data_IF_976072382233
#
_entry.id   IF_976072382233
#
_cell.length_a   1.000
_cell.length_b   1.000
_cell.length_c   1.000
_cell.angle_alpha   90.00
_cell.angle_beta   90.00
_cell.angle_gamma   90.00
#
_symmetry.space_group_name_H-M   'P 1'
#
loop_
_entity.id
_entity.type
_entity.pdbx_description
1 polymer ?
#
# COMPACT_ATOMS: atom_id res chain seq x y z
N UNK A 1 -32.82 1.08 -1.35
CA UNK A 1 -31.21 2.12 -1.58
C UNK A 1 -31.35 2.18 -2.57
N UNK A 2 -29.57 3.08 -2.21
CA UNK A 2 -29.20 2.91 -3.68
C UNK A 2 -29.07 1.72 -4.10
N UNK A 3 -28.20 0.46 -3.54
CA UNK A 3 -27.78 -0.66 -3.64
C UNK A 3 -29.08 -1.60 -4.34
N UNK A 4 -30.49 -1.28 -3.94
CA UNK A 4 -31.63 -1.84 -4.70
C UNK A 4 -31.90 -1.44 -5.92
N UNK A 5 -31.71 0.03 -6.11
CA UNK A 5 -31.79 0.49 -7.52
C UNK A 5 -31.00 0.06 -8.31
N UNK A 6 -29.71 0.00 -7.65
CA UNK A 6 -28.18 -1.07 -8.80
C UNK A 6 -28.95 -2.80 -9.12
N UNK A 7 -29.15 -2.95 -8.87
CA UNK A 7 -29.61 -4.06 -8.62
C UNK A 7 -30.60 -4.18 -9.78
N UNK A 8 -31.44 -3.71 -9.80
CA UNK A 8 -32.74 -3.78 -10.44
C UNK A 8 -32.07 -3.38 -12.15
N UNK A 9 -31.34 -2.31 -12.19
CA UNK A 9 -31.05 -1.46 -13.38
C UNK A 9 -30.18 -2.69 -14.20
N UNK A 10 -28.99 -3.31 -13.10
CA UNK A 10 -27.87 -4.18 -14.08
C UNK A 10 -28.89 -5.79 -14.29
N UNK A 11 -29.89 -5.33 -14.91
CA UNK A 11 -30.67 -6.71 -15.81
C UNK A 11 -29.91 -7.29 -16.81
N UNK A 12 -30.03 -8.07 -16.84
CA UNK A 12 -29.83 -8.54 -18.30
C UNK A 12 -30.25 -8.41 -19.59
N UNK A 13 -31.54 -7.36 -20.13
CA UNK A 13 -31.56 -6.67 -20.79
C UNK A 13 -30.73 -5.64 -20.74
N UNK A 14 -30.07 -4.57 -19.45
CA UNK A 14 -29.56 -3.65 -19.89
C UNK A 14 -28.29 -3.92 -20.01
N UNK A 15 -27.49 -5.23 -19.86
CA UNK A 15 -26.29 -5.61 -20.24
C UNK A 15 -26.42 -5.92 -21.62
N UNK A 16 -27.56 -6.67 -22.37
CA UNK A 16 -27.84 -6.81 -23.79
C UNK A 16 -27.77 -5.31 -24.46
N UNK A 17 -28.34 -4.65 -24.37
CA UNK A 17 -28.54 -2.67 -24.07
C UNK A 17 -27.00 -2.59 -24.79
N UNK A 18 -26.37 -2.67 -23.96
CA UNK A 18 -24.68 -2.31 -23.30
C UNK A 18 -23.94 -2.82 -24.61
N UNK A 19 -24.31 -4.17 -24.92
CA UNK A 19 -23.46 -4.64 -26.12
C UNK A 19 -24.27 -4.75 -27.19
N UNK A 20 -25.39 -4.25 -26.84
CA UNK A 20 -25.78 -3.76 -28.78
C UNK A 20 -25.49 -2.20 -28.76
N UNK A 21 -25.25 -1.56 -28.19
CA UNK A 21 -25.07 -0.05 -28.11
C UNK A 21 -23.29 0.20 -29.05
N UNK A 22 -22.57 -0.84 -27.83
CA UNK A 22 -21.40 -0.35 -28.00
C UNK A 22 -21.20 -0.91 -29.29
N UNK A 23 -21.63 -2.44 -30.27
CA UNK A 23 -21.20 -3.09 -31.44
C UNK A 23 -21.63 -2.02 -32.40
N UNK A 24 -23.29 -1.62 -32.34
CA UNK A 24 -23.69 -1.01 -33.48
C UNK A 24 -23.45 0.22 -33.45
N UNK A 25 -22.47 1.62 -32.59
CA UNK A 25 -22.30 2.92 -32.53
C UNK A 25 -21.00 3.22 -31.77
N UNK A 26 -20.34 2.22 -32.75
CA UNK A 26 -18.78 2.07 -32.47
C UNK A 26 -17.94 4.13 -32.35
N UNK A 27 -18.49 4.36 -31.44
CA UNK A 27 -18.17 6.20 -31.27
C UNK A 27 -17.56 5.98 -30.04
N UNK A 28 -16.50 6.79 -29.82
CA UNK A 28 -15.70 7.29 -28.59
C UNK A 28 -17.00 7.84 -27.34
N UNK A 29 -18.24 9.02 -28.16
CA UNK A 29 -19.00 9.31 -27.36
C UNK A 29 -19.97 7.93 -26.66
N UNK A 30 -20.14 6.88 -27.56
CA UNK A 30 -21.65 5.77 -27.05
C UNK A 30 -20.39 5.11 -25.94
N UNK A 31 -19.31 4.67 -26.27
CA UNK A 31 -18.37 3.83 -25.71
C UNK A 31 -18.22 4.52 -24.27
N UNK A 32 -17.48 5.54 -24.07
CA UNK A 32 -17.82 6.65 -23.07
C UNK A 32 -18.63 6.45 -22.13
N UNK A 33 -20.49 6.52 -22.58
CA UNK A 33 -21.23 6.86 -22.01
C UNK A 33 -21.47 5.12 -21.55
N UNK A 34 -21.33 3.88 -22.19
CA UNK A 34 -21.35 2.46 -21.72
C UNK A 34 -20.55 2.13 -20.67
N UNK A 35 -19.45 2.79 -20.60
CA UNK A 35 -17.99 2.55 -19.97
C UNK A 35 -18.43 3.28 -18.30
N UNK A 36 -18.86 4.58 -18.26
CA UNK A 36 -19.60 5.38 -17.78
C UNK A 36 -20.95 4.71 -16.49
N UNK A 37 -21.39 4.09 -17.27
CA UNK A 37 -22.87 3.35 -16.85
C UNK A 37 -22.55 2.09 -16.47
N UNK A 38 -21.37 1.31 -16.95
CA UNK A 38 -21.24 0.09 -16.05
C UNK A 38 -20.09 0.86 -14.95
N UNK A 39 -19.42 1.78 -14.95
CA UNK A 39 -18.81 2.36 -13.55
C UNK A 39 -19.74 2.58 -12.27
N UNK A 40 -20.76 3.25 -12.84
CA UNK A 40 -22.42 3.27 -12.01
C UNK A 40 -22.79 1.81 -11.32
N UNK A 41 -22.56 1.43 -12.24
CA UNK A 41 -23.06 -0.44 -12.48
C UNK A 41 -22.34 -0.92 -10.70
N UNK A 42 -21.05 -0.82 -10.95
CA UNK A 42 -19.74 -1.58 -10.57
C UNK A 42 -19.61 -0.77 -8.75
N UNK A 43 -20.24 0.85 -8.78
CA UNK A 43 -20.09 1.62 -7.44
C UNK A 43 -20.83 0.67 -6.34
N UNK A 44 -20.25 0.49 -5.05
CA UNK A 44 -20.34 -0.20 -3.88
C UNK A 44 -20.00 -1.94 -3.69
N UNK A 45 -20.01 -2.08 -2.53
CA UNK A 45 -19.64 -3.30 -2.06
C UNK A 45 -20.30 -4.67 -2.69
N UNK A 46 -21.26 -4.26 -3.77
CA UNK A 46 -22.08 -5.55 -3.72
C UNK A 46 -21.58 -6.67 -4.89
N UNK A 47 -21.05 -7.41 -4.79
CA UNK A 47 -20.50 -8.86 -5.43
C UNK A 47 -21.30 -9.26 -6.20
N UNK A 48 -22.97 -9.48 -6.04
CA UNK A 48 -23.81 -9.91 -7.02
C UNK A 48 -24.01 -9.01 -8.51
N UNK A 49 -23.72 -7.96 -7.89
CA UNK A 49 -23.93 -7.05 -9.81
C UNK A 49 -22.62 -6.88 -10.45
N UNK A 50 -21.71 -7.58 -9.82
CA UNK A 50 -20.40 -7.12 -10.17
C UNK A 50 -20.28 -9.10 -10.76
N UNK A 51 -20.10 -9.85 -10.34
CA UNK A 51 -19.77 -10.88 -10.77
C UNK A 51 -21.09 -11.44 -11.63
N UNK A 52 -22.14 -10.71 -11.60
CA UNK A 52 -23.23 -10.61 -12.85
C UNK A 52 -22.80 -10.17 -14.36
N UNK A 53 -22.36 -9.13 -13.88
CA UNK A 53 -21.82 -8.28 -15.29
C UNK A 53 -20.31 -9.34 -16.05
N UNK A 54 -19.34 -9.77 -14.90
CA UNK A 54 -18.70 -10.76 -15.42
C UNK A 54 -18.33 -11.48 -16.07
N UNK A 55 -20.15 -12.68 -15.72
CA UNK A 55 -20.62 -13.49 -16.29
C UNK A 55 -20.95 -13.24 -17.67
N UNK A 56 -21.83 -11.88 -17.85
CA UNK A 56 -22.43 -11.53 -19.17
C UNK A 56 -21.21 -10.67 -20.27
N UNK A 57 -19.51 -11.11 -19.41
CA UNK A 57 -18.49 -10.45 -20.33
C UNK A 57 -19.02 -9.16 -20.67
N UNK A 58 -19.09 -8.15 -19.97
CA UNK A 58 -18.95 -7.04 -19.17
C UNK A 58 -17.44 -6.68 -19.72
N UNK A 59 -16.78 -7.45 -18.42
CA UNK A 59 -14.96 -7.47 -18.60
C UNK A 59 -14.70 -7.03 -20.25
N UNK A 60 -15.25 -7.91 -21.17
CA UNK A 60 -14.51 -7.62 -22.49
C UNK A 60 -15.04 -6.31 -23.20
N UNK A 61 -16.07 -5.49 -22.84
CA UNK A 61 -16.62 -4.68 -23.38
C UNK A 61 -15.91 -3.63 -23.15
N UNK A 62 -15.29 -3.96 -21.50
CA UNK A 62 -13.87 -2.24 -21.23
C UNK A 62 -12.54 -2.72 -21.88
N UNK A 63 -12.29 -3.62 -21.72
CA UNK A 63 -11.25 -3.82 -22.50
C UNK A 63 -10.86 -3.61 -24.31
N UNK A 64 -12.01 -4.24 -24.94
CA UNK A 64 -12.34 -3.71 -26.17
C UNK A 64 -12.62 -1.85 -25.96
N UNK A 65 -13.24 -1.31 -25.34
CA UNK A 65 -13.00 -0.10 -25.38
C UNK A 65 -12.16 0.67 -25.02
N UNK A 66 -11.25 0.04 -24.04
CA UNK A 66 -9.67 0.80 -24.13
C UNK A 66 -8.93 0.48 -24.98
N UNK A 67 -8.68 -0.82 -25.71
CA UNK A 67 -8.24 -1.34 -26.88
C UNK A 67 -8.30 -0.09 -28.24
N UNK A 68 -9.57 -0.26 -28.43
CA UNK A 68 -10.07 0.28 -30.12
C UNK A 68 -10.01 1.95 -29.46
N UNK A 69 -10.36 2.80 -28.43
CA UNK A 69 -10.21 3.81 -28.49
C UNK A 69 -9.65 4.57 -27.03
N UNK A 70 -8.23 5.17 -27.52
CA UNK A 70 -7.25 5.90 -26.83
C UNK A 70 -7.61 7.33 -26.20
N UNK A 71 -9.20 7.68 -26.97
CA UNK A 71 -9.68 9.11 -26.03
C UNK A 71 -9.32 9.00 -25.09
N UNK A 72 -8.75 10.11 -24.00
CA UNK A 72 -8.78 10.25 -22.34
C UNK A 72 -10.39 10.32 -21.63
N UNK A 73 -11.28 10.49 -22.55
CA UNK A 73 -12.47 10.35 -21.80
C UNK A 73 -12.61 8.90 -21.69
N UNK A 74 -12.47 8.39 -22.87
CA UNK A 74 -13.42 6.83 -22.87
C UNK A 74 -12.49 5.86 -22.15
N UNK A 75 -10.96 6.05 -22.07
CA UNK A 75 -9.77 5.73 -21.12
C UNK A 75 -10.16 6.13 -19.63
N UNK A 76 -10.36 7.17 -19.55
CA UNK A 76 -10.93 7.39 -17.91
C UNK A 76 -12.38 6.58 -17.76
N UNK A 77 -13.18 6.54 -18.10
CA UNK A 77 -14.25 6.18 -18.19
C UNK A 77 -14.31 4.41 -17.91
N UNK A 78 -13.35 3.88 -18.84
CA UNK A 78 -12.74 2.41 -18.66
C UNK A 78 -12.49 1.72 -17.40
N UNK A 79 -11.04 2.95 -16.94
CA UNK A 79 -10.50 2.79 -15.48
C UNK A 79 -10.82 2.41 -14.36
N UNK A 80 -11.97 3.60 -14.44
CA UNK A 80 -13.26 4.07 -12.95
C UNK A 80 -13.90 2.63 -13.09
N UNK A 81 -14.50 2.19 -14.39
CA UNK A 81 -15.62 1.03 -14.60
C UNK A 81 -14.93 -0.38 -13.89
N UNK A 82 -13.64 -0.53 -14.05
CA UNK A 82 -12.63 -1.74 -13.99
C UNK A 82 -12.20 -1.10 -12.30
N UNK A 83 -11.59 -0.15 -11.72
CA UNK A 83 -11.66 0.02 -10.54
C UNK A 83 -12.65 -0.48 -9.77
N UNK A 84 -13.64 -0.39 -9.93
CA UNK A 84 -14.89 -0.44 -8.94
C UNK A 84 -15.35 -2.10 -9.19
N UNK A 85 -15.11 -2.91 -10.18
CA UNK A 85 -15.40 -3.80 -10.48
C UNK A 85 -13.96 -5.15 -10.14
N UNK A 86 -12.81 -4.56 -9.90
CA UNK A 86 -11.86 -5.17 -9.45
C UNK A 86 -11.52 -5.23 -8.03
N UNK A 87 -12.51 -4.15 -7.55
CA UNK A 87 -12.79 -4.02 -5.75
C UNK A 87 -13.82 -5.01 -5.15
N UNK A 88 -14.76 -5.80 -5.76
CA UNK A 88 -16.01 -6.40 -5.36
C UNK A 88 -15.68 -7.79 -6.01
N UNK A 89 -14.36 -8.18 -6.90
CA UNK A 89 -14.28 -9.73 -7.20
C UNK A 89 -13.61 -10.32 -6.33
N UNK A 90 -14.32 -11.38 -6.07
CA UNK A 90 -13.15 -12.29 -5.46
C UNK A 90 -12.54 -13.35 -6.05
N UNK A 91 -13.20 -13.43 -6.85
CA UNK A 91 -11.98 -14.33 -8.08
C UNK A 91 -11.27 -13.57 -9.62
N UNK A 92 -9.98 -13.75 -9.23
CA UNK A 92 -9.48 -12.91 -10.44
C UNK A 92 -9.56 -13.52 -11.80
N UNK A 93 -9.58 -15.05 -12.12
CA UNK A 93 -9.32 -15.48 -12.91
C UNK A 93 -9.50 -15.16 -14.38
N UNK A 94 -10.84 -14.77 -13.97
CA UNK A 94 -11.68 -13.99 -15.61
C UNK A 94 -11.22 -12.76 -15.83
N UNK A 95 -10.74 -12.05 -14.61
CA UNK A 95 -9.79 -10.20 -15.08
C UNK A 95 -8.50 -10.51 -15.44
N UNK A 96 -7.56 -11.60 -15.65
CA UNK A 96 -6.40 -11.63 -15.66
C UNK A 96 -5.99 -12.81 -17.11
N UNK A 97 -6.75 -13.19 -17.94
CA UNK A 97 -6.46 -14.14 -18.81
C UNK A 97 -5.79 -13.61 -19.51
N UNK A 98 -4.65 -14.54 -19.59
CA UNK A 98 -3.42 -14.15 -21.21
C UNK A 98 -2.75 -12.75 -20.78
N UNK A 99 -2.59 -12.02 -19.61
CA UNK A 99 -2.23 -11.16 -19.06
C UNK A 99 -2.75 -9.42 -20.37
N UNK A 100 -3.65 -9.32 -20.89
CA UNK A 100 -4.04 -8.26 -21.23
C UNK A 100 -4.38 -7.27 -20.71
N UNK A 101 -5.34 -7.46 -19.58
CA UNK A 101 -5.57 -6.17 -18.88
C UNK A 101 -4.46 -5.42 -18.54
N UNK A 102 -3.45 -6.24 -17.95
CA UNK A 102 -2.47 -5.13 -17.35
C UNK A 102 -1.87 -4.39 -18.60
N UNK A 103 -1.63 -5.26 -19.36
CA UNK A 103 -0.91 -4.43 -21.51
C UNK A 103 -1.93 -3.23 -21.18
N UNK A 104 -3.29 -3.14 -21.07
CA UNK A 104 -3.98 -2.37 -21.55
C UNK A 104 -4.24 -1.54 -20.43
N UNK A 105 -4.04 -1.35 -18.75
CA UNK A 105 -3.83 -0.50 -18.37
C UNK A 105 -2.33 0.25 -18.23
N UNK A 106 -1.30 -0.31 -18.50
CA UNK A 106 -0.02 0.10 -18.70
C UNK A 106 0.05 0.91 -20.03
N UNK A 107 -0.77 0.56 -21.57
CA UNK A 107 -1.11 1.24 -22.15
C UNK A 107 -1.53 2.69 -21.90
N UNK A 108 -2.67 2.68 -20.80
CA UNK A 108 -3.65 4.03 -20.54
C UNK A 108 -2.78 4.56 -20.10
N UNK A 109 -1.95 4.53 -19.04
CA UNK A 109 -0.92 5.08 -18.05
C UNK A 109 -0.13 5.92 -19.04
N UNK A 110 0.63 5.01 -19.73
CA UNK A 110 1.68 5.68 -20.91
C UNK A 110 0.81 6.77 -21.49
N UNK A 111 -0.16 7.18 -22.16
CA UNK A 111 -0.89 7.30 -22.85
C UNK A 111 -1.06 8.30 -22.17
N UNK A 112 -1.83 8.57 -21.46
CA UNK A 112 -2.29 9.63 -20.35
C UNK A 112 -1.76 10.05 -19.20
N UNK A 113 -0.57 10.24 -19.51
CA UNK A 113 0.26 10.72 -18.49
C UNK A 113 0.06 11.98 -17.15
N UNK A 114 -0.40 12.68 -18.47
CA UNK A 114 -1.07 13.92 -17.53
C UNK A 114 -2.51 13.67 -16.87
N UNK A 115 -2.86 12.65 -16.69
CA UNK A 115 -4.46 12.54 -16.77
C UNK A 115 -4.29 11.85 -14.85
N UNK A 116 -4.63 13.00 -14.23
CA UNK A 116 -4.03 12.39 -12.56
C UNK A 116 -5.62 10.96 -12.21
N UNK A 117 -6.52 11.26 -13.03
CA UNK A 117 -7.32 10.45 -12.58
C UNK A 117 -7.65 8.85 -13.33
N UNK A 118 -6.81 9.22 -14.70
CA UNK A 118 -6.77 7.80 -14.78
C UNK A 118 -5.36 7.12 -14.22
N UNK A 119 -4.07 7.93 -14.20
CA UNK A 119 -3.31 6.97 -13.04
C UNK A 119 -3.86 6.57 -12.02
N UNK A 120 -4.31 7.53 -11.24
CA UNK A 120 -5.06 7.03 -9.51
C UNK A 120 -5.89 5.86 -9.68
N UNK A 121 -6.60 5.87 -10.72
CA UNK A 121 -7.45 4.50 -11.18
C UNK A 121 -6.82 3.57 -11.26
N UNK A 122 -5.77 3.53 -12.44
CA UNK A 122 -4.98 1.98 -12.82
C UNK A 122 -3.97 1.84 -11.61
N UNK A 123 -4.01 2.91 -10.48
CA UNK A 123 -2.83 2.27 -9.32
C UNK A 123 -3.66 1.51 -8.40
N UNK A 124 -5.04 1.98 -8.59
CA UNK A 124 -6.12 1.53 -7.48
C UNK A 124 -6.83 -0.01 -8.45
N UNK A 125 -6.81 -0.05 -9.54
CA UNK A 125 -6.40 -1.54 -10.22
C UNK A 125 -5.50 -2.65 -9.83
N UNK A 126 -4.48 -2.19 -10.11
CA UNK A 126 -3.22 -3.01 -10.17
C UNK A 126 -3.36 -3.73 -8.01
N UNK A 127 -3.09 -2.12 -7.44
CA UNK A 127 -3.50 -2.56 -5.95
C UNK A 127 -4.24 -3.94 -5.87
N UNK A 128 -5.67 -3.59 -6.12
CA UNK A 128 -7.30 -4.67 -6.14
C UNK A 128 -6.43 -6.20 -6.52
N UNK A 129 -5.81 -5.94 -7.80
CA UNK A 129 -5.63 -7.63 -8.65
C UNK A 129 -4.11 -7.89 -8.10
N UNK A 130 -3.43 -7.22 -7.85
CA UNK A 130 -2.05 -7.98 -7.02
C UNK A 130 -2.37 -8.45 -5.42
N UNK A 131 -3.20 -7.53 -4.81
CA UNK A 131 -4.04 -7.98 -3.51
C UNK A 131 -4.84 -9.32 -3.79
N UNK A 132 -5.02 -9.69 -4.27
CA UNK A 132 -6.03 -11.35 -4.67
C UNK A 132 -5.21 -12.39 -5.81
N UNK A 133 -4.07 -11.79 -5.87
CA UNK A 133 -3.15 -12.79 -6.91
C UNK A 133 -2.46 -13.93 -5.50
N UNK A 134 -3.85 -14.62 -5.69
CA UNK A 134 -3.18 -16.19 -4.52
C UNK A 134 -2.25 -16.76 -5.35
N UNK A 135 -1.84 -16.63 -6.47
CA UNK A 135 -0.48 -17.74 -7.09
C UNK A 135 0.40 -16.44 -7.36
N UNK A 136 1.76 -16.98 -6.56
CA UNK A 136 3.15 -16.12 -6.48
C UNK A 136 3.52 -15.97 -8.38
N UNK A 137 2.87 -16.45 -9.41
CA UNK A 137 3.47 -16.83 -10.82
C UNK A 137 2.87 -15.92 -11.64
N UNK A 138 1.71 -15.08 -11.51
CA UNK A 138 1.08 -15.06 -12.91
C UNK A 138 0.74 -13.60 -13.53
N UNK A 139 0.39 -12.70 -12.32
CA UNK A 139 -0.04 -11.28 -12.60
C UNK A 139 0.88 -10.17 -12.56
N UNK A 140 2.20 -10.32 -12.38
CA UNK A 140 3.30 -9.71 -11.48
C UNK A 140 4.24 -9.21 -13.27
N UNK A 141 4.41 -8.00 -13.47
CA UNK A 141 4.84 -7.90 -15.09
C UNK A 141 5.99 -6.15 -14.36
N UNK A 142 6.95 -6.84 -14.39
CA UNK A 142 7.85 -5.52 -13.93
C UNK A 142 7.45 -3.90 -14.65
N UNK A 143 7.14 -4.07 -16.00
CA UNK A 143 6.61 -2.66 -16.03
C UNK A 143 5.46 -2.15 -15.42
N UNK A 144 4.92 -2.87 -14.48
CA UNK A 144 3.63 -2.32 -13.89
C UNK A 144 4.14 -1.31 -12.69
N UNK A 145 5.62 -1.59 -12.05
CA UNK A 145 6.31 -1.14 -11.20
C UNK A 145 6.68 0.38 -11.73
N UNK A 146 7.03 0.12 -12.73
CA UNK A 146 7.47 1.34 -13.65
C UNK A 146 6.52 2.38 -14.31
N UNK A 147 5.61 2.20 -14.53
CA UNK A 147 4.80 2.55 -14.40
C UNK A 147 3.42 3.39 -13.06
N UNK A 148 3.94 2.78 -12.23
CA UNK A 148 3.61 2.78 -11.07
C UNK A 148 4.67 4.36 -10.72
N UNK A 149 5.51 3.96 -10.79
CA UNK A 149 6.82 5.18 -10.21
C UNK A 149 7.03 6.13 -10.78
N UNK A 150 6.46 5.96 -12.31
CA UNK A 150 6.28 7.37 -12.87
C UNK A 150 5.33 7.88 -12.76
N UNK A 151 3.77 7.14 -12.31
CA UNK A 151 2.72 8.24 -11.95
C UNK A 151 3.02 8.77 -10.28
N UNK A 152 3.39 8.14 -9.55
CA UNK A 152 4.14 8.66 -8.47
C UNK A 152 4.85 10.50 -8.72
N UNK A 153 5.97 10.16 -9.67
CA UNK A 153 7.06 11.10 -9.89
C UNK A 153 5.97 12.45 -10.89
N UNK A 154 5.21 12.38 -11.75
CA UNK A 154 4.62 12.75 -12.44
C UNK A 154 3.58 13.61 -11.81
N UNK A 155 2.94 13.28 -10.45
CA UNK A 155 2.05 13.49 -10.02
C UNK A 155 2.06 13.37 -8.30
N UNK A 156 2.88 13.96 -7.53
CA UNK A 156 3.62 14.27 -6.45
C UNK A 156 2.68 14.83 -5.82
N UNK A 157 1.86 15.55 -6.09
CA UNK A 157 1.25 16.79 -5.48
C UNK A 157 -0.60 15.68 -5.16
N UNK A 158 -1.20 14.80 -5.57
CA UNK A 158 -1.72 14.15 -5.85
C UNK A 158 -2.01 13.21 -4.40
N UNK A 159 -2.60 13.22 -3.20
CA UNK A 159 -2.22 12.39 -1.70
C UNK A 159 -3.07 10.58 -2.44
N UNK A 160 -4.51 11.00 -3.04
CA UNK A 160 -4.93 10.01 -3.49
C UNK A 160 -4.57 9.04 -4.50
N UNK A 161 -3.58 9.51 -5.47
CA UNK A 161 -2.80 8.70 -6.22
C UNK A 161 -1.63 7.98 -5.54
N UNK A 162 -0.85 8.63 -4.76
CA UNK A 162 0.47 8.22 -3.73
C UNK A 162 -0.56 6.99 -2.78
N UNK A 163 -1.69 7.66 -2.14
CA UNK A 163 -2.22 6.55 -1.64
C UNK A 163 -2.31 5.10 -2.37
N UNK A 164 -3.23 5.26 -3.11
CA UNK A 164 -3.36 3.76 -4.30
C UNK A 164 -2.19 3.23 -4.65
N UNK A 165 -0.94 4.29 -5.12
CA UNK A 165 0.05 3.35 -5.48
C UNK A 165 1.50 3.01 -4.70
N UNK A 166 1.33 3.20 -3.27
CA UNK A 166 1.98 3.03 -2.46
C UNK A 166 1.31 1.80 -1.58
N UNK A 167 0.06 1.45 -1.99
CA UNK A 167 -0.64 0.29 -1.79
C UNK A 167 -0.61 -0.50 -2.94
N UNK A 168 -0.19 -0.36 -4.00
CA UNK A 168 0.04 -1.18 -4.99
C UNK A 168 1.44 -2.24 -4.77
N UNK A 169 2.43 -0.91 -4.72
CA UNK A 169 3.92 -1.19 -4.24
C UNK A 169 3.86 -2.27 -3.16
N UNK A 170 3.48 -2.19 -2.13
CA UNK A 170 3.29 -2.52 -1.13
C UNK A 170 2.36 -4.42 -0.92
N UNK A 171 1.76 -4.16 -1.76
CA UNK A 171 1.28 -5.76 -1.91
C UNK A 171 2.14 -6.74 -2.68
N UNK A 172 2.87 -5.94 -3.39
CA UNK A 172 3.64 -5.88 -4.27
C UNK A 172 5.00 -7.41 -3.73
N UNK A 173 5.42 -6.26 -3.20
CA UNK A 173 6.55 -6.51 -2.06
C UNK A 173 6.06 -7.74 -0.58
N UNK A 174 5.19 -7.89 -0.67
CA UNK A 174 4.60 -8.49 0.85
C UNK A 174 4.38 -10.20 0.17
N UNK A 175 3.90 -10.31 -1.23
CA UNK A 175 3.17 -11.36 -1.96
C UNK A 175 4.50 -11.88 -3.19
N UNK A 176 5.03 -11.10 -3.40
CA UNK A 176 6.52 -11.84 -4.14
C UNK A 176 7.89 -11.06 -3.75
N UNK A 177 8.15 -11.56 -2.80
CA UNK A 177 9.52 -12.05 -1.94
C UNK A 177 10.70 -11.75 -2.71
N UNK A 178 10.52 -12.33 -4.05
CA UNK A 178 11.50 -12.82 -4.85
C UNK A 178 11.67 -11.12 -5.58
N UNK A 179 10.48 -10.15 -5.64
CA UNK A 179 10.53 -9.16 -6.25
C UNK A 179 11.31 -8.13 -5.29
N UNK A 180 11.64 -8.23 -4.09
CA UNK A 180 11.75 -6.93 -3.79
C UNK A 180 12.56 -6.78 -3.91
N UNK A 181 14.13 -6.79 -4.13
CA UNK A 181 15.12 -5.82 -4.74
C UNK A 181 14.90 -5.02 -6.55
N UNK A 182 14.03 -6.10 -7.06
CA UNK A 182 13.84 -4.89 -8.22
C UNK A 182 13.04 -3.79 -8.30
N UNK A 183 11.81 -4.26 -6.84
CA UNK A 183 10.92 -3.21 -6.85
C UNK A 183 11.46 -2.40 -5.91
N UNK A 184 12.15 -2.59 -4.87
CA UNK A 184 13.16 -1.51 -3.91
C UNK A 184 14.22 -0.75 -4.72
N UNK A 185 14.89 -1.46 -5.92
CA UNK A 185 15.92 -0.18 -6.20
C UNK A 185 15.13 0.74 -7.23
N UNK A 186 13.59 0.73 -7.52
CA UNK A 186 13.08 1.31 -8.47
C UNK A 186 12.27 2.43 -7.59
N UNK A 187 11.94 2.20 -6.45
CA UNK A 187 10.59 2.80 -5.90
C UNK A 187 10.94 3.39 -4.67
N UNK A 188 11.73 3.24 -3.72
CA UNK A 188 12.65 3.62 -2.51
C UNK A 188 12.08 5.26 -2.68
N UNK A 189 12.91 5.82 -3.46
CA UNK A 189 12.78 7.62 -3.47
C UNK A 189 11.77 8.20 -3.92
N UNK A 190 11.01 7.43 -5.18
CA UNK A 190 9.46 8.37 -4.92
C UNK A 190 8.51 7.83 -3.79
N UNK A 191 8.98 6.58 -2.99
CA UNK A 191 7.99 6.71 -1.89
C UNK A 191 8.51 7.32 -0.87
N UNK A 192 9.65 7.64 -0.38
CA UNK A 192 10.11 8.07 0.56
C UNK A 192 9.94 9.83 0.43
N UNK A 193 10.12 10.56 -0.74
CA UNK A 193 9.64 11.16 -1.35
C UNK A 193 8.00 11.54 -1.18
N UNK A 194 6.88 10.49 -0.94
CA UNK A 194 5.76 10.64 -1.42
C UNK A 194 5.15 10.91 0.15
N UNK A 195 6.01 10.07 1.25
CA UNK A 195 5.99 10.55 2.50
C UNK A 195 6.55 11.98 3.19
N UNK A 196 6.97 12.27 2.51
CA UNK A 196 7.71 14.12 2.66
C UNK A 196 6.45 14.69 2.42
N UNK A 197 6.08 14.64 0.82
CA UNK A 197 5.19 15.61 0.23
C UNK A 197 3.66 15.94 1.43
N UNK A 198 3.67 14.87 2.00
CA UNK A 198 1.90 14.08 1.69
C UNK A 198 1.75 13.49 3.82
N UNK A 199 2.29 14.68 4.84
CA UNK A 199 2.92 14.29 6.07
C UNK A 199 1.37 13.95 7.00
N UNK A 200 0.61 14.44 6.16
CA UNK A 200 -0.69 14.26 7.08
C UNK A 200 -1.75 13.21 6.84
N UNK A 201 -1.32 12.63 5.34
CA UNK A 201 -2.01 11.38 4.57
C UNK A 201 -2.02 10.34 5.58
N UNK A 202 -2.28 9.66 6.59
CA UNK A 202 -2.42 8.69 7.50
C UNK A 202 -2.16 7.33 6.77
N UNK A 203 -3.54 7.09 5.93
CA UNK A 203 -3.36 6.14 4.78
C UNK A 203 -2.27 5.73 3.86
N UNK A 204 -1.84 6.89 3.07
CA UNK A 204 -0.66 6.90 2.93
C UNK A 204 0.58 6.50 3.17
N UNK A 205 0.92 7.05 4.35
CA UNK A 205 2.04 7.16 5.18
C UNK A 205 2.08 5.53 5.76
N UNK A 206 0.76 4.81 6.35
CA UNK A 206 0.87 3.61 6.62
C UNK A 206 1.32 2.18 5.62
N UNK A 207 0.81 2.73 4.26
CA UNK A 207 1.14 2.03 3.04
C UNK A 207 2.60 2.14 2.53
N UNK A 208 2.92 3.22 2.62
CA UNK A 208 4.72 3.84 2.50
C UNK A 208 5.18 3.28 3.45
N UNK A 209 4.96 2.95 4.50
CA UNK A 209 5.91 2.30 5.86
C UNK A 209 5.86 1.01 5.94
N UNK A 210 4.50 0.09 5.17
CA UNK A 210 4.25 -1.53 4.99
C UNK A 210 5.22 -1.64 3.68
N UNK A 211 5.75 -1.19 3.02
CA UNK A 211 6.33 -0.78 1.55
C UNK A 211 7.95 -1.02 2.18
N UNK A 212 8.25 -0.08 3.19
CA UNK A 212 9.53 0.53 3.31
C UNK A 212 10.14 -1.02 4.26
N UNK A 213 8.93 -1.17 5.49
CA UNK A 213 9.18 -2.45 6.29
C UNK A 213 9.64 -3.49 5.67
N UNK A 214 8.52 -4.03 4.89
CA UNK A 214 9.03 -5.22 3.96
C UNK A 214 10.36 -5.51 2.92
N UNK A 215 10.52 -3.97 2.89
CA UNK A 215 11.99 -4.26 1.96
C UNK A 215 13.02 -3.97 3.08
N UNK A 216 13.27 -3.52 4.02
CA UNK A 216 14.09 -3.30 5.05
C UNK A 216 14.57 -4.74 5.68
N UNK A 217 13.61 -5.75 5.49
CA UNK A 217 14.05 -7.27 5.80
C UNK A 217 14.88 -7.75 4.67
N UNK A 218 15.62 -6.99 3.70
CA UNK A 218 16.96 -7.44 3.21
C UNK A 218 17.77 -6.13 3.17
N UNK A 219 19.41 -6.37 3.41
CA UNK A 219 20.29 -5.55 3.97
C UNK A 219 20.48 -4.35 2.85
N UNK A 220 20.52 -5.12 1.89
CA UNK A 220 20.81 -3.95 0.78
C UNK A 220 20.74 -3.03 0.63
N UNK A 221 18.36 -3.45 0.72
CA UNK A 221 17.54 -2.29 0.68
C UNK A 221 17.35 -1.51 1.51
N UNK A 222 17.60 -2.13 3.11
CA UNK A 222 17.65 -1.40 4.20
C UNK A 222 18.98 -0.09 4.18
N UNK A 223 20.06 -0.83 3.60
CA UNK A 223 20.89 0.34 2.91
C UNK A 223 20.47 1.09 2.03
N UNK A 224 19.56 1.27 1.31
CA UNK A 224 18.93 2.34 0.26
C UNK A 224 18.14 2.95 1.00
N UNK A 225 16.98 2.21 1.65
CA UNK A 225 16.24 3.55 2.20
C UNK A 225 16.58 3.94 3.25
N UNK A 226 17.77 3.93 3.87
CA UNK A 226 19.03 4.69 5.19
C UNK A 226 19.65 5.70 3.99
N UNK A 227 19.95 5.69 2.61
CA UNK A 227 20.46 6.41 2.14
C UNK A 227 19.90 7.39 1.12
N UNK A 228 18.77 7.26 1.21
CA UNK A 228 17.03 7.78 0.85
C UNK A 228 16.32 8.35 2.03
N UNK A 229 17.23 9.05 3.11
CA UNK A 229 16.90 9.47 4.12
C UNK A 229 15.52 9.01 4.78
N UNK A 230 16.09 7.53 4.94
CA UNK A 230 14.33 6.92 5.30
C UNK A 230 14.05 6.78 6.72
N UNK A 231 15.62 6.77 7.85
CA UNK A 231 15.35 7.19 8.99
C UNK A 231 15.05 8.31 9.78
N UNK A 232 15.39 9.60 8.72
CA UNK A 232 14.51 10.96 9.38
C UNK A 232 13.11 10.98 8.75
N UNK A 233 12.74 10.53 7.75
CA UNK A 233 11.31 10.67 7.15
C UNK A 233 10.65 9.48 7.92
N UNK A 234 10.88 8.45 8.18
CA UNK A 234 9.79 7.41 9.11
C UNK A 234 9.90 7.62 10.10
N UNK A 235 10.66 8.29 10.91
CA UNK A 235 10.72 8.85 12.21
C UNK A 235 9.61 9.90 12.79
N UNK A 236 10.20 10.97 11.67
CA UNK A 236 9.13 12.19 11.53
C UNK A 236 7.88 11.57 11.61
N UNK A 237 7.72 10.47 10.27
CA UNK A 237 5.94 10.10 9.83
C UNK A 237 5.61 9.44 11.03
N UNK A 238 6.18 8.58 12.32
CA UNK A 238 6.10 8.44 13.24
C UNK A 238 5.41 9.37 14.47
N UNK A 239 6.58 10.60 14.50
CA UNK A 239 5.59 11.31 15.69
C UNK A 239 4.98 12.59 15.22
N UNK A 240 4.80 12.44 14.04
CA UNK A 240 3.15 13.48 13.45
C UNK A 240 2.35 12.66 13.43
N UNK A 241 2.10 11.24 13.84
CA UNK A 241 0.80 10.28 13.61
C UNK A 241 0.88 9.55 14.50
N UNK A 242 1.50 9.97 15.68
CA UNK A 242 1.75 9.04 17.13
C UNK A 242 0.52 7.71 17.35
N UNK A 243 -1.00 8.50 16.84
CA UNK A 243 -2.13 7.78 17.15
C UNK A 243 -2.39 6.22 15.80
N UNK A 244 -1.64 6.16 14.74
CA UNK A 244 -1.57 4.94 13.93
C UNK A 244 -0.35 4.31 14.44
N UNK A 245 -1.19 2.78 14.69
CA UNK A 245 -0.23 1.70 15.34
C UNK A 245 -0.04 1.19 14.69
N UNK A 246 -0.55 1.01 13.27
CA UNK A 246 -0.18 0.36 12.23
C UNK A 246 1.28 0.53 11.83
N UNK A 247 1.08 2.09 11.82
CA UNK A 247 2.20 3.03 11.19
C UNK A 247 3.51 3.02 12.14
N UNK A 248 3.10 3.24 13.35
CA UNK A 248 4.42 2.90 14.46
C UNK A 248 5.35 1.38 14.45
N UNK A 249 4.04 0.33 14.10
CA UNK A 249 4.89 -1.10 14.04
C UNK A 249 5.65 -0.87 12.71
N UNK A 250 4.98 -0.54 11.61
CA UNK A 250 6.04 -0.51 10.46
C UNK A 250 7.62 -0.09 10.48
N UNK A 251 6.92 1.13 11.42
CA UNK A 251 8.57 2.58 11.62
C UNK A 251 8.99 1.83 12.21
N UNK A 252 8.94 1.06 13.68
CA UNK A 252 9.63 -0.02 14.29
C UNK A 252 10.74 -0.49 13.40
N UNK A 253 9.83 -1.40 12.91
CA UNK A 253 10.25 -3.02 12.43
C UNK A 253 11.20 -2.06 10.88
N UNK A 254 10.68 -1.01 10.23
CA UNK A 254 12.12 -0.41 9.49
C UNK A 254 13.07 0.47 9.92
N UNK A 255 13.18 1.25 11.06
CA UNK A 255 14.12 1.82 11.88
C UNK A 255 15.26 0.44 12.12
N UNK A 256 14.80 -0.84 12.88
CA UNK A 256 15.07 -1.42 13.64
C UNK A 256 16.52 -2.15 12.52
N UNK A 257 15.48 -2.88 11.79
CA UNK A 257 16.25 -3.43 10.75
C UNK A 257 17.52 -2.17 9.89
N UNK A 258 17.21 -1.09 9.17
CA UNK A 258 18.06 0.03 9.16
C UNK A 258 19.63 -0.25 10.51
N UNK A 259 18.71 -0.10 11.58
CA UNK A 259 20.32 0.04 12.25
C UNK A 259 20.97 -1.00 12.66
N UNK A 260 20.43 -2.35 11.96
CA UNK A 260 21.51 -3.36 12.34
C UNK A 260 22.45 -3.91 11.20
N UNK A 261 22.18 -3.04 10.22
CA UNK A 261 23.24 -3.04 8.93
C UNK A 261 23.61 -1.65 9.22
N UNK A 262 23.57 -0.66 9.54
CA UNK A 262 23.95 1.04 9.41
C UNK A 262 23.91 1.57 11.44
N UNK A 263 24.67 1.22 12.06
CA UNK A 263 24.32 1.46 13.48
C UNK A 263 25.00 2.96 13.72
N UNK A 264 25.17 4.03 12.91
CA UNK A 264 25.53 5.02 13.02
C UNK A 264 24.29 5.78 12.49
N UNK A 265 23.11 5.67 12.22
CA UNK A 265 21.98 6.33 12.26
C UNK A 265 20.78 5.96 13.65
N UNK A 266 21.45 4.88 14.27
CA UNK A 266 21.24 5.30 15.93
C UNK A 266 20.00 6.30 16.65
N UNK A 267 21.00 7.64 16.40
CA UNK A 267 21.39 8.40 17.30
C UNK A 267 19.95 9.85 16.21
N UNK A 268 20.18 9.23 15.14
CA UNK A 268 18.80 9.87 14.64
C UNK A 268 17.52 9.73 14.56
N UNK A 269 17.65 8.00 15.09
CA UNK A 269 16.44 7.49 15.47
C UNK A 269 16.11 7.54 16.56
N UNK A 270 16.51 8.03 17.21
CA UNK A 270 16.39 9.08 18.93
C UNK A 270 15.59 9.97 18.89
N UNK A 271 14.77 10.35 17.99
CA UNK A 271 14.42 11.49 18.13
C UNK A 271 12.60 10.45 17.83
N UNK A 272 12.05 9.45 17.65
CA UNK A 272 10.88 8.49 17.85
C UNK A 272 10.82 7.98 19.14
N UNK A 273 12.17 7.90 19.87
CA UNK A 273 11.92 6.93 21.21
C UNK A 273 10.72 7.63 22.14
N UNK A 274 10.34 8.79 22.28
CA UNK A 274 9.33 9.45 22.89
C UNK A 274 7.90 8.48 22.99
N UNK A 275 7.91 9.14 21.45
CA UNK A 275 6.07 8.52 20.54
C UNK A 275 6.16 6.94 20.97
N UNK A 276 7.55 6.26 20.31
CA UNK A 276 7.28 4.57 21.04
C UNK A 276 6.89 4.13 22.45
N UNK A 277 7.59 5.03 23.04
CA UNK A 277 7.55 4.48 24.51
C UNK A 277 5.95 5.43 25.14
N UNK A 278 5.51 6.57 24.48
CA UNK A 278 4.19 6.76 24.81
C UNK A 278 3.05 6.18 24.37
N UNK A 279 3.07 5.50 22.90
CA UNK A 279 2.61 4.57 22.31
C UNK A 279 2.35 3.40 23.07
N UNK A 280 3.44 2.34 23.21
CA UNK A 280 3.15 1.66 23.91
C UNK A 280 2.60 1.59 25.47
N UNK A 281 2.53 2.63 26.42
CA UNK A 281 2.29 2.54 27.27
C UNK A 281 0.39 2.40 27.13
N UNK A 282 0.12 3.29 26.10
CA UNK A 282 -1.12 3.15 25.82
C UNK A 282 -1.80 2.26 25.17
N UNK A 283 -0.98 0.82 24.60
CA UNK A 283 -1.38 0.58 23.74
C UNK A 283 -0.77 -1.02 23.61
N UNK A 284 -0.26 -1.51 24.97
CA UNK A 284 0.37 -2.59 25.52
C UNK A 284 -0.19 -4.05 25.18
N UNK A 285 -1.87 -3.83 24.66
CA UNK A 285 -2.35 -5.23 24.20
C UNK A 285 -2.28 -5.12 22.53
N UNK A 286 -1.16 -4.40 21.76
CA UNK A 286 -0.86 -4.49 20.78
C UNK A 286 -0.28 -5.31 20.55
N UNK A 287 -0.05 -6.65 20.28
CA UNK A 287 1.28 -7.22 20.93
C UNK A 287 2.15 -7.28 19.54
N UNK A 288 2.06 -7.28 18.27
CA UNK A 288 2.83 -6.98 17.14
C UNK A 288 3.66 -5.76 17.12
N UNK A 289 2.60 -4.83 17.43
CA UNK A 289 3.49 -3.32 17.40
C UNK A 289 4.04 -3.21 18.96
N UNK A 290 3.86 -3.69 20.34
CA UNK A 290 4.80 -3.67 21.21
C UNK A 290 6.08 -4.65 21.07
N UNK A 291 5.84 -5.93 20.17
CA UNK A 291 7.17 -6.29 20.26
C UNK A 291 8.23 -5.55 19.30
N UNK A 292 7.94 -4.71 18.09
CA UNK A 292 8.50 -4.44 17.09
C UNK A 292 9.22 -3.03 17.92
N UNK A 293 8.20 -2.46 18.80
CA UNK A 293 8.71 -1.10 19.41
C UNK A 293 9.95 -1.90 21.00
N UNK A 294 9.71 -3.07 21.27
CA UNK A 294 10.60 -3.39 21.98
C UNK A 294 11.91 -3.94 21.55
N UNK A 295 12.10 -4.84 20.16
CA UNK A 295 13.12 -4.99 19.57
C UNK A 295 13.79 -3.24 19.07
N UNK A 296 12.86 -2.69 18.71
CA UNK A 296 13.55 -1.04 17.79
C UNK A 296 14.73 -0.54 19.40
N UNK A 297 13.94 -0.33 20.67
CA UNK A 297 14.39 -0.25 21.96
C UNK A 297 15.49 -0.74 22.25
N UNK A 298 15.98 -1.91 22.02
CA UNK A 298 16.82 -3.29 22.31
C UNK A 298 17.70 -2.27 21.29
N UNK A 299 17.33 -2.69 20.16
CA UNK A 299 19.08 -2.29 19.22
C UNK A 299 19.49 -0.82 19.54
N UNK A 300 18.53 0.49 19.88
CA UNK A 300 18.91 1.14 19.81
C UNK A 300 19.74 1.44 21.16
N UNK A 301 19.16 0.68 22.50
CA UNK A 301 19.65 0.78 23.76
C UNK A 301 21.04 0.28 23.76
N UNK A 302 20.95 -0.92 22.50
CA UNK A 302 22.89 -1.31 22.50
C UNK A 302 24.00 -0.78 21.96
N UNK A 303 23.33 0.21 21.23
CA UNK A 303 24.65 1.51 20.26
C UNK A 303 24.82 2.46 20.90
N UNK A 304 23.92 3.42 21.97
CA UNK A 304 24.24 4.14 22.98
C UNK A 304 23.92 4.89 24.28
N UNK A 305 24.78 5.38 24.77
CA UNK A 305 24.04 5.70 26.37
C UNK A 305 23.32 6.81 26.35
N UNK A 306 23.41 7.89 25.58
CA UNK A 306 22.38 8.69 25.62
C UNK A 306 21.01 8.54 24.88
N UNK A 307 20.86 7.38 24.56
CA UNK A 307 20.10 6.42 24.02
C UNK A 307 19.48 5.72 25.34
N UNK A 308 20.41 5.00 25.96
CA UNK A 308 19.88 4.67 26.99
C UNK A 308 19.29 5.84 28.11
N UNK A 309 19.93 6.09 28.27
CA UNK A 309 19.29 7.39 29.37
C UNK A 309 18.39 8.10 28.76
N UNK A 310 17.89 8.21 27.35
CA UNK A 310 16.92 8.99 27.19
C UNK A 310 15.70 7.89 27.15
N UNK A 311 15.84 6.84 26.93
CA UNK A 311 14.96 5.68 27.10
C UNK A 311 14.56 5.34 28.87
N UNK A 312 15.46 5.93 29.86
CA UNK A 312 15.41 5.83 31.52
C UNK A 312 14.89 6.57 31.89
N UNK A 313 14.46 8.31 30.97
CA UNK A 313 14.06 9.12 31.43
C UNK A 313 12.66 9.28 31.01
N UNK A 314 12.20 8.26 30.34
CA UNK A 314 10.70 8.47 29.54
C UNK A 314 10.30 6.55 30.50
N UNK A 315 10.41 6.35 31.75
CA UNK A 315 10.30 5.50 32.36
C UNK A 315 10.23 4.09 31.47
N UNK A 316 10.74 4.13 30.50
CA UNK A 316 11.23 3.14 30.12
C UNK A 316 11.25 1.51 30.39
N UNK A 317 11.85 1.09 31.49
CA UNK A 317 11.93 0.31 32.17
C UNK A 317 10.50 0.12 32.88
N UNK A 318 9.72 0.73 33.20
CA UNK A 318 8.08 0.51 33.94
C UNK A 318 7.47 -0.09 32.41
N UNK A 319 7.83 0.74 31.74
CA UNK A 319 6.78 0.33 30.26
C UNK A 319 7.17 -1.23 29.96
N UNK A 320 8.13 -1.59 29.87
CA UNK A 320 8.91 -2.96 29.51
C UNK A 320 8.39 -3.97 30.59
N UNK A 321 8.43 -3.48 31.74
CA UNK A 321 8.21 -4.31 32.95
C UNK A 321 6.29 -4.68 32.60
N UNK A 322 5.81 -3.69 32.30
CA UNK A 322 4.23 -4.01 31.61
C UNK A 322 3.76 -4.32 30.90
N UNK A 323 4.96 -4.44 29.58
CA UNK A 323 4.95 -5.40 28.66
C UNK A 323 4.91 -6.78 29.08
N UNK A 324 6.10 -7.47 29.97
CA UNK A 324 6.15 -8.52 30.68
C UNK A 324 5.01 -9.31 31.37
N UNK A 325 4.33 -8.01 31.63
CA UNK A 325 3.40 -9.04 33.23
C UNK A 325 2.49 -8.84 32.35
N UNK A 326 1.70 -8.15 30.68
CA UNK A 326 0.61 -8.38 30.49
C UNK A 326 0.91 -9.09 29.21
N UNK A 327 1.93 -9.32 28.48
CA UNK A 327 1.90 -10.64 27.20
C UNK A 327 2.35 -11.51 27.40
N UNK A 328 2.92 -11.88 28.65
CA UNK A 328 2.23 -13.53 29.15
C UNK A 328 2.31 -15.08 28.60
N UNK A 329 1.89 -14.87 27.08
CA UNK A 329 1.21 -15.89 26.00
C UNK A 329 2.01 -15.62 24.71
N UNK A 330 3.10 -14.37 24.49
CA UNK A 330 3.73 -13.99 24.15
C UNK A 330 4.92 -13.93 23.64
N UNK A 331 5.68 -15.17 23.46
CA UNK A 331 7.23 -15.50 23.52
C UNK A 331 8.33 -14.38 22.97
N UNK A 332 7.40 -13.79 21.78
CA UNK A 332 8.49 -12.73 20.60
C UNK A 332 8.22 -11.44 21.72
N UNK A 333 7.19 -11.16 22.18
CA UNK A 333 7.36 -10.22 23.44
C UNK A 333 8.34 -10.34 24.29
N UNK A 334 8.04 -11.15 24.58
CA UNK A 334 8.89 -11.19 26.06
C UNK A 334 10.17 -11.20 25.84
N UNK A 335 10.49 -12.04 24.39
CA UNK A 335 11.83 -12.28 24.29
C UNK A 335 12.58 -10.47 24.21
N UNK A 336 11.85 -9.93 23.04
CA UNK A 336 12.27 -8.75 22.76
C UNK A 336 12.01 -7.47 23.95
N UNK A 337 11.09 -7.19 24.70
CA UNK A 337 10.87 -6.62 26.05
C UNK A 337 12.19 -7.21 27.17
N UNK A 338 12.70 -8.17 27.46
CA UNK A 338 13.60 -8.58 28.28
C UNK A 338 14.97 -7.95 27.63
N UNK A 339 15.13 -8.61 26.45
CA UNK A 339 16.54 -7.97 25.52
C UNK A 339 16.80 -6.21 26.05
N UNK A 340 15.69 -5.98 25.92
CA UNK A 340 15.68 -4.39 25.90
C UNK A 340 15.71 -4.19 27.20
N UNK A 341 15.39 -4.54 28.33
CA UNK A 341 15.44 -3.98 29.96
C UNK A 341 16.81 -4.54 30.21
N UNK A 342 17.15 -5.97 29.67
CA UNK A 342 18.64 -6.22 29.81
C UNK A 342 19.96 -5.42 29.46
N UNK A 343 19.33 -4.36 28.66
CA UNK A 343 20.39 -3.68 27.78
C UNK A 343 20.15 -2.37 28.53
N UNK A 344 19.00 -1.63 29.01
CA UNK A 344 18.99 -0.75 29.64
C UNK A 344 19.27 -0.68 31.36
N UNK A 345 19.31 -2.00 31.83
CA UNK A 345 20.39 -2.67 33.29
C UNK A 345 21.70 -2.61 33.06
N UNK A 346 22.24 -2.69 32.11
CA UNK A 346 24.12 -2.43 31.78
C UNK A 346 24.18 -1.65 32.10
N UNK A 347 23.81 0.08 32.03
CA UNK A 347 23.96 1.46 32.15
C UNK A 347 24.03 2.21 33.72
#
# INVERSE_FOLDING_TARGET
TRDDSRRRIGSPEMISILHNSSRNYRTPSVTEICCLFVATLAMGKTASVSDFMIEHKVLDLLLNAMEYFPDEKVQDAACLALRNLSGNIEKLEKLHKDGKTSKLIISAMDTHRNSVSIQTNCCCIFWNLLSKANEKGSIFNPKIVNSITTAMQSHIESADLLEQACGALWVIVDNFDNQKLYVGNDAIDVVTCAMVMHPGTASTLEKACGFLSNLSSVESLARNIAKAQGVSIVSEAMCNNASSISLLESGCLTLKNIILVCPNYAQDTAVAISTVVMAMNENIGSTSFVKEACDLLWVLASESESIRSKVLSLDGISTLMKCLEQNTNHPEVETAAMGAFNQLAKS
#
